data_IF_495796860023
#
_entry.id   IF_495796860023
#
_cell.length_a   1.000
_cell.length_b   1.000
_cell.length_c   1.000
_cell.angle_alpha   90.00
_cell.angle_beta   90.00
_cell.angle_gamma   90.00
#
_symmetry.space_group_name_H-M   'P 1'
#
loop_
_entity.id
_entity.type
_entity.pdbx_description
1 polymer ?
#
# COMPACT_ATOMS: atom_id res chain seq x y z
N UNK A 1 -0.10 25.97 1.65
CA UNK A 1 0.12 24.04 1.60
C UNK A 1 1.35 23.56 2.55
N UNK A 2 1.59 23.58 3.44
CA UNK A 2 2.97 23.18 3.95
C UNK A 2 3.29 21.84 4.16
N UNK A 3 4.64 21.71 3.96
CA UNK A 3 5.29 20.81 4.24
C UNK A 3 5.21 19.50 5.12
N UNK A 4 4.48 20.07 6.08
CA UNK A 4 4.17 19.56 7.45
C UNK A 4 2.90 18.28 7.04
N UNK A 5 1.87 18.99 6.09
CA UNK A 5 0.90 18.47 5.66
C UNK A 5 1.24 16.99 5.03
N UNK A 6 2.24 17.25 3.70
CA UNK A 6 2.41 16.28 2.89
C UNK A 6 3.38 15.25 3.95
N UNK A 7 4.54 15.91 4.84
CA UNK A 7 4.90 14.86 5.62
C UNK A 7 3.67 14.08 6.72
N UNK A 8 2.60 14.48 7.41
CA UNK A 8 1.62 13.44 7.87
C UNK A 8 1.42 12.66 6.77
N UNK A 9 0.56 13.16 5.47
CA UNK A 9 0.27 12.21 4.81
C UNK A 9 1.15 11.04 4.49
N UNK A 10 2.54 11.65 4.12
CA UNK A 10 3.67 10.22 3.79
C UNK A 10 3.86 8.91 5.38
N UNK A 11 3.65 9.83 6.02
CA UNK A 11 3.71 9.31 7.22
C UNK A 11 2.47 7.98 7.04
N UNK A 12 1.02 8.38 7.47
CA UNK A 12 0.08 7.32 7.56
C UNK A 12 0.10 6.58 6.07
N UNK A 13 0.94 6.79 4.91
CA UNK A 13 1.06 6.11 3.79
C UNK A 13 2.01 4.95 4.75
N UNK A 14 2.76 5.37 5.23
CA UNK A 14 3.73 4.50 5.75
C UNK A 14 3.38 3.44 6.88
N UNK A 15 2.12 4.07 7.69
CA UNK A 15 1.97 3.24 8.26
C UNK A 15 1.01 2.06 7.72
N UNK A 16 0.36 2.80 7.08
CA UNK A 16 -0.43 1.37 5.99
C UNK A 16 0.15 0.23 5.33
N UNK A 17 1.48 0.68 5.05
CA UNK A 17 2.74 -0.09 4.56
C UNK A 17 2.69 -1.17 5.34
N UNK A 18 3.12 -0.81 6.72
CA UNK A 18 4.06 -1.67 7.87
C UNK A 18 2.85 -2.80 8.07
N UNK A 19 1.27 -2.18 8.08
CA UNK A 19 0.04 -2.83 8.54
C UNK A 19 -0.01 -3.86 7.05
N UNK A 20 0.22 -3.54 6.20
CA UNK A 20 0.01 -4.15 4.77
C UNK A 20 0.78 -5.57 4.60
N UNK A 21 2.06 -5.07 5.36
CA UNK A 21 3.17 -6.17 5.11
C UNK A 21 3.05 -7.24 6.22
N UNK A 22 2.71 -6.63 7.26
CA UNK A 22 2.39 -7.82 8.48
C UNK A 22 1.08 -8.48 8.55
N UNK A 23 0.08 -7.97 7.87
CA UNK A 23 -1.32 -8.54 7.46
C UNK A 23 -0.81 -9.71 6.30
N UNK A 24 -0.50 -9.33 4.97
CA UNK A 24 -0.16 -10.53 4.19
C UNK A 24 0.93 -11.68 4.67
N UNK A 25 2.03 -11.19 5.64
CA UNK A 25 2.45 -12.77 6.17
C UNK A 25 2.11 -13.30 6.99
N UNK A 26 0.94 -12.58 7.70
CA UNK A 26 0.25 -13.12 9.06
C UNK A 26 -0.80 -14.31 8.25
N UNK A 27 -1.19 -13.12 7.38
CA UNK A 27 -2.25 -14.24 6.66
C UNK A 27 -1.94 -15.40 5.51
N UNK A 28 -0.89 -15.14 4.92
CA UNK A 28 -0.17 -16.27 4.40
C UNK A 28 0.09 -17.73 5.16
N UNK A 29 -0.07 -17.58 6.50
CA UNK A 29 0.80 -18.87 7.65
C UNK A 29 -0.70 -19.40 7.76
N UNK A 30 -2.01 -18.90 7.57
CA UNK A 30 -3.52 -19.40 7.71
C UNK A 30 -3.82 -19.93 6.82
N UNK A 31 -3.61 -19.80 5.76
CA UNK A 31 -4.17 -20.63 4.33
C UNK A 31 -3.79 -22.15 4.43
N UNK A 32 -5.12 -22.67 4.11
CA UNK A 32 -4.79 -23.96 3.93
C UNK A 32 -6.14 -24.67 3.04
N UNK A 33 -5.77 -25.79 2.61
CA UNK A 33 -6.67 -26.40 1.41
C UNK A 33 -6.13 -26.46 -0.07
N UNK A 34 -7.31 -26.94 -0.72
CA UNK A 34 -6.82 -26.78 -2.22
C UNK A 34 -6.56 -25.77 -2.59
N UNK A 35 -5.41 -25.66 -3.32
CA UNK A 35 -4.74 -24.30 -4.16
C UNK A 35 -4.00 -23.48 -3.04
N UNK A 36 -3.63 -23.93 -1.47
CA UNK A 36 -3.03 -22.91 -0.93
C UNK A 36 -1.38 -22.75 -1.34
N UNK A 37 -0.80 -23.72 -1.39
CA UNK A 37 0.76 -23.62 -1.94
C UNK A 37 0.83 -22.12 -3.16
N UNK A 38 -0.19 -22.02 -4.04
CA UNK A 38 0.06 -20.61 -4.96
C UNK A 38 -0.56 -19.47 -4.51
N UNK A 39 -1.27 -19.76 -3.79
CA UNK A 39 -1.97 -18.36 -3.00
C UNK A 39 -0.84 -17.68 -1.73
N UNK A 40 -0.49 -18.88 -1.02
CA UNK A 40 0.68 -18.33 0.34
C UNK A 40 1.68 -17.84 -0.84
N UNK A 41 2.63 -18.06 -2.12
CA UNK A 41 3.39 -18.06 -2.62
C UNK A 41 3.44 -16.38 -2.61
N UNK A 42 1.96 -16.08 -3.36
CA UNK A 42 1.60 -15.06 -4.08
C UNK A 42 1.15 -13.85 -3.09
N UNK A 43 0.93 -14.18 -1.78
CA UNK A 43 0.53 -13.45 -0.48
C UNK A 43 2.50 -12.55 0.03
N UNK A 44 3.13 -13.86 0.00
CA UNK A 44 4.63 -13.59 0.09
C UNK A 44 4.75 -12.49 -0.25
N UNK A 45 4.90 -12.85 -1.69
CA UNK A 45 4.97 -11.49 -3.05
C UNK A 45 4.45 -10.28 -2.88
N UNK A 46 3.21 -10.30 -2.25
CA UNK A 46 2.92 -9.11 -2.03
C UNK A 46 3.35 -8.18 -1.13
N UNK A 47 3.45 -9.51 0.31
CA UNK A 47 4.08 -8.50 1.22
C UNK A 47 5.49 -8.09 1.31
N UNK A 48 6.08 -8.79 0.13
CA UNK A 48 7.69 -8.13 0.11
C UNK A 48 7.46 -7.04 -0.98
N UNK A 49 6.17 -6.90 -1.94
CA UNK A 49 6.12 -5.59 -2.09
C UNK A 49 5.83 -4.31 -1.53
N UNK A 50 5.16 -4.47 -0.68
CA UNK A 50 4.57 -3.36 0.74
C UNK A 50 5.95 -3.77 1.50
N UNK A 51 6.75 -4.37 1.37
CA UNK A 51 8.14 -4.13 2.39
C UNK A 51 8.75 -3.10 1.86
N UNK A 52 8.83 -2.90 0.44
CA UNK A 52 9.68 -2.05 -0.48
C UNK A 52 9.47 -0.34 -0.66
N UNK A 53 7.21 -1.06 -0.26
CA UNK A 53 6.98 0.60 -0.43
C UNK A 53 7.48 1.33 0.89
N UNK A 54 7.66 0.66 2.06
CA UNK A 54 8.06 1.29 2.90
C UNK A 54 9.52 2.01 3.10
N UNK A 55 10.06 1.45 2.32
CA UNK A 55 11.12 2.10 1.95
C UNK A 55 11.03 3.28 0.85
N UNK A 56 10.26 3.33 0.19
CA UNK A 56 9.90 4.42 -0.81
C UNK A 56 9.65 5.46 0.26
N UNK A 57 8.40 5.68 1.45
CA UNK A 57 7.69 6.33 2.02
C UNK A 57 8.72 6.91 2.66
N UNK A 58 9.58 6.06 3.46
CA UNK A 58 10.58 6.85 4.59
C UNK A 58 11.99 7.46 4.14
N UNK A 59 12.38 6.89 3.12
CA UNK A 59 12.86 7.83 1.79
C UNK A 59 12.57 9.29 1.93
N UNK A 60 11.31 9.34 1.47
CA UNK A 60 10.30 10.67 0.67
C UNK A 60 10.37 11.36 1.99
N UNK A 61 9.95 11.07 3.15
CA UNK A 61 9.71 11.68 4.70
C UNK A 61 11.45 12.05 4.69
N UNK A 62 12.17 11.30 5.08
CA UNK A 62 13.84 11.75 5.19
C UNK A 62 13.88 13.27 3.93
N UNK A 63 13.65 12.93 2.48
CA UNK A 63 14.54 14.28 1.78
C UNK A 63 13.24 15.57 2.16
N UNK A 64 12.22 15.24 2.81
CA UNK A 64 11.61 16.36 3.17
C UNK A 64 12.03 17.18 4.81
N UNK A 65 12.64 15.90 5.31
CA UNK A 65 13.57 16.69 6.83
C UNK A 65 12.59 16.11 7.83
N UNK A 66 11.66 14.86 7.46
CA UNK A 66 10.57 14.67 8.65
C UNK A 66 11.38 13.34 9.43
N UNK A 67 10.60 13.01 10.23
CA UNK A 67 10.63 11.65 11.29
C UNK A 67 9.78 10.95 10.84
N UNK A 68 9.76 9.43 9.76
CA UNK A 68 9.34 8.19 9.45
C UNK A 68 8.78 8.04 10.96
N UNK A 69 7.45 7.56 10.72
CA UNK A 69 6.76 6.98 11.56
C UNK A 69 7.12 5.19 11.85
N UNK A 70 7.05 4.98 13.75
CA UNK A 70 7.51 3.52 13.85
C UNK A 70 5.85 2.73 14.04
N UNK A 71 4.83 3.13 13.87
CA UNK A 71 3.46 3.03 14.16
C UNK A 71 2.86 1.97 12.95
N UNK A 72 1.82 1.46 13.68
CA UNK A 72 1.32 0.61 12.84
C UNK A 72 -0.16 0.96 12.39
N UNK A 73 -0.58 1.16 11.26
CA UNK A 73 -2.12 0.94 11.08
C UNK A 73 -2.90 -0.43 10.96
N UNK A 74 -4.02 0.24 11.52
CA UNK A 74 -4.90 -0.89 11.80
C UNK A 74 -4.77 -2.27 10.81
N UNK A 75 -5.03 -3.88 11.36
CA UNK A 75 -4.65 -4.44 11.04
C UNK A 75 -5.90 -5.33 10.88
N UNK A 76 -6.44 -6.26 10.37
CA UNK A 76 -7.26 -6.93 10.09
C UNK A 76 -7.09 -8.65 9.91
N UNK A 77 -7.95 -9.56 10.69
CA UNK A 77 -7.81 -10.79 11.04
C UNK A 77 -8.64 -11.64 9.94
N UNK A 78 -8.15 -12.36 9.50
CA UNK A 78 -9.32 -12.94 8.22
C UNK A 78 -8.78 -14.93 8.87
N UNK A 79 -10.20 -15.89 8.11
CA UNK A 79 -9.61 -17.14 8.28
C UNK A 79 -9.45 -18.31 7.18
N UNK A 80 -10.32 -17.85 5.95
CA UNK A 80 -10.55 -18.82 5.11
C UNK A 80 -9.51 -17.58 3.81
N UNK A 81 -9.34 -18.72 2.95
CA UNK A 81 -9.14 -17.74 1.57
C UNK A 81 -9.57 -16.79 0.87
N UNK A 82 -11.15 -17.12 0.83
CA UNK A 82 -11.96 -16.09 0.04
C UNK A 82 -12.09 -14.54 1.49
N UNK A 83 -12.38 -15.31 2.98
CA UNK A 83 -12.18 -13.70 3.09
C UNK A 83 -10.79 -12.96 3.49
N UNK A 84 -9.75 -14.08 3.48
CA UNK A 84 -8.17 -12.90 3.27
C UNK A 84 -8.33 -12.34 1.81
N UNK A 85 -8.57 -12.84 1.05
CA UNK A 85 -8.85 -12.22 -0.61
C UNK A 85 -9.19 -10.95 -0.22
N UNK A 86 -10.70 -10.83 0.09
CA UNK A 86 -11.47 -9.89 -0.32
C UNK A 86 -11.04 -9.35 0.83
N UNK A 87 -10.51 -8.91 2.37
CA UNK A 87 -10.48 -7.98 3.52
C UNK A 87 -8.82 -7.40 2.72
N UNK A 88 -7.37 -7.83 1.87
CA UNK A 88 -6.68 -7.55 1.22
C UNK A 88 -7.09 -6.72 0.33
N UNK A 89 -7.97 -6.88 -0.80
CA UNK A 89 -8.94 -5.99 -1.45
C UNK A 89 -9.57 -4.59 -1.01
N UNK A 90 -10.28 -4.88 -0.34
CA UNK A 90 -10.40 -3.41 0.74
C UNK A 90 -9.51 -2.87 1.24
N UNK A 91 -8.61 -3.27 1.71
CA UNK A 91 -7.37 -2.57 2.51
C UNK A 91 -6.47 -1.97 1.37
N UNK A 92 -6.59 -2.65 0.19
CA UNK A 92 -6.14 -2.15 -0.96
C UNK A 92 -6.35 -0.93 -1.66
N UNK A 93 -7.68 -0.86 -1.71
CA UNK A 93 -8.61 0.31 -2.24
C UNK A 93 -8.23 1.42 -1.24
N UNK A 94 -8.41 1.29 0.25
CA UNK A 94 -8.08 2.18 1.01
C UNK A 94 -6.60 3.15 0.53
N UNK A 95 -5.69 1.89 0.21
CA UNK A 95 -4.35 2.94 0.10
C UNK A 95 -4.19 3.64 -1.51
N UNK A 96 -5.33 2.88 -2.41
CA UNK A 96 -4.70 3.62 -3.60
C UNK A 96 -5.54 4.82 -3.11
N UNK A 97 -6.75 5.07 -2.68
CA UNK A 97 -7.53 6.06 -2.03
C UNK A 97 -6.55 6.96 -1.61
N UNK A 98 -5.74 6.62 -0.50
CA UNK A 98 -5.26 7.33 0.31
C UNK A 98 -3.97 8.07 -0.46
N UNK A 99 -3.13 7.20 -1.82
CA UNK A 99 -2.01 7.35 -1.89
C UNK A 99 -2.94 8.56 -3.04
N UNK A 100 -4.01 8.51 -3.53
CA UNK A 100 -4.78 9.47 -4.53
C UNK A 100 -4.47 10.77 -4.43
N UNK A 101 -5.05 10.77 -2.79
CA UNK A 101 -5.21 12.20 -2.08
C UNK A 101 -3.61 12.63 -1.83
N UNK A 102 -2.85 12.34 -1.85
CA UNK A 102 -1.46 13.03 -1.74
C UNK A 102 -0.87 13.16 -2.95
N UNK A 103 -1.24 12.54 -4.03
CA UNK A 103 -0.80 12.97 -5.87
C UNK A 103 -1.88 14.87 -5.85
N UNK A 104 -3.27 14.57 -5.21
CA UNK A 104 -4.17 15.53 -5.56
C UNK A 104 -3.25 16.43 -4.79
N UNK A 105 -2.80 16.44 -3.43
CA UNK A 105 -2.24 17.76 -2.42
C UNK A 105 -0.29 18.16 -3.25
N UNK A 106 0.06 17.46 -3.82
CA UNK A 106 1.13 17.67 -4.85
C UNK A 106 1.07 18.48 -5.90
N UNK A 107 -0.34 18.03 -6.16
CA UNK A 107 -0.59 18.67 -7.70
C UNK A 107 -1.00 20.42 -7.46
N UNK A 108 -1.10 20.41 -6.13
CA UNK A 108 -1.56 21.96 -5.75
C UNK A 108 -0.34 22.74 -5.86
N UNK A 109 0.64 22.03 -5.04
CA UNK A 109 2.06 22.89 -5.03
C UNK A 109 2.80 22.91 -6.11
N UNK A 110 2.14 22.59 -7.06
CA UNK A 110 2.35 22.85 -8.66
C UNK A 110 4.07 23.78 -8.52
N UNK A 111 5.28 22.63 -9.09
CA UNK A 111 6.83 23.22 -9.32
C UNK A 111 7.11 24.20 -8.15
N UNK A 112 6.76 24.10 -7.15
CA UNK A 112 7.28 24.94 -6.12
C UNK A 112 8.42 24.34 -4.94
N UNK A 113 8.68 23.27 -5.19
CA UNK A 113 9.61 22.66 -4.67
C UNK A 113 10.52 22.21 -5.63
N UNK A 114 12.05 21.88 -5.01
CA UNK A 114 12.76 21.34 -5.63
C UNK A 114 12.64 19.97 -5.44
N UNK A 115 11.84 19.17 -4.86
CA UNK A 115 11.33 17.80 -4.60
C UNK A 115 10.22 17.36 -5.41
N UNK A 116 9.51 18.15 -6.07
CA UNK A 116 8.47 17.79 -6.34
C UNK A 116 7.92 16.82 -7.69
N UNK A 117 9.28 16.56 -8.46
CA UNK A 117 8.75 15.20 -9.72
C UNK A 117 9.47 14.23 -8.78
N UNK A 118 10.12 13.95 -7.81
CA UNK A 118 10.72 13.07 -7.36
C UNK A 118 9.36 12.53 -6.19
N UNK A 119 8.80 13.40 -5.54
CA UNK A 119 7.36 12.88 -4.75
C UNK A 119 6.31 12.48 -5.55
N UNK A 120 6.00 13.11 -6.59
CA UNK A 120 4.87 12.55 -7.32
C UNK A 120 5.39 11.52 -8.38
N UNK A 121 6.52 11.26 -8.90
CA UNK A 121 6.49 9.52 -9.20
C UNK A 121 6.77 8.51 -8.28
N UNK A 122 7.32 8.83 -7.35
CA UNK A 122 7.55 7.89 -6.02
C UNK A 122 6.11 7.46 -5.60
N UNK A 123 5.08 8.23 -5.27
CA UNK A 123 3.92 8.13 -4.54
C UNK A 123 3.45 7.47 -5.98
N UNK A 124 3.12 7.98 -7.23
CA UNK A 124 2.11 7.57 -8.05
C UNK A 124 2.95 5.96 -8.35
N UNK A 125 4.66 6.04 -8.64
CA UNK A 125 4.79 4.61 -8.62
C UNK A 125 4.68 3.55 -7.67
N UNK A 126 4.33 3.96 -6.39
CA UNK A 126 3.52 2.69 -5.37
C UNK A 126 2.09 2.85 -5.39
N UNK A 127 1.37 3.88 -6.18
CA UNK A 127 -0.13 3.60 -6.10
C UNK A 127 -0.23 2.40 -7.35
N UNK A 128 0.67 2.72 -8.45
CA UNK A 128 0.47 1.84 -9.74
C UNK A 128 0.83 0.82 -9.50
N UNK A 129 1.45 0.28 -8.49
CA UNK A 129 1.52 -1.50 -7.96
C UNK A 129 0.85 -1.68 -6.89
N UNK A 130 0.06 -0.61 -6.11
CA UNK A 130 -1.11 -1.46 -5.29
C UNK A 130 -2.53 -1.17 -6.41
N UNK A 131 -2.43 -1.38 -7.59
CA UNK A 131 -3.27 -1.25 -8.29
C UNK A 131 -2.93 -2.69 -9.64
N UNK A 132 -2.09 -2.96 -9.38
CA UNK A 132 -1.44 -4.31 -9.61
C UNK A 132 -1.78 -5.51 -8.63
N UNK A 133 -1.78 -4.68 -7.32
CA UNK A 133 -2.26 -6.17 -5.99
C UNK A 133 -3.47 -6.42 -6.23
N UNK A 134 -4.87 -5.01 -6.57
CA UNK A 134 -5.82 -5.23 -6.86
C UNK A 134 -6.26 -5.49 -7.70
N UNK A 135 -5.77 -5.88 -8.99
CA UNK A 135 -6.17 -6.88 -9.83
C UNK A 135 -6.04 -8.12 -10.10
N UNK A 136 -4.79 -8.40 -9.17
CA UNK A 136 -4.37 -10.20 -8.88
C UNK A 136 -5.41 -10.51 -7.52
N UNK A 137 -5.71 -9.77 -6.85
CA UNK A 137 -6.46 -10.36 -6.03
C UNK A 137 -7.76 -10.32 -6.21
N UNK A 138 -8.25 -9.68 -7.34
CA UNK A 138 -9.67 -10.03 -8.10
C UNK A 138 -9.63 -10.76 -9.20
N UNK A 139 -8.73 -11.30 -9.87
CA UNK A 139 -8.45 -12.45 -10.43
C UNK A 139 -8.24 -13.96 -9.50
N UNK A 140 -7.56 -13.71 -8.32
CA UNK A 140 -7.90 -14.98 -7.29
C UNK A 140 -9.22 -14.94 -7.08
N UNK A 141 -9.83 -13.75 -7.13
CA UNK A 141 -11.20 -13.69 -6.58
C UNK A 141 -12.57 -14.24 -7.52
N UNK A 142 -11.96 -14.75 -8.84
CA UNK A 142 -12.60 -14.71 -10.45
C UNK A 142 -13.73 -13.38 -10.12
N UNK A 143 -13.58 -12.23 -10.02
CA UNK A 143 -14.41 -11.03 -10.30
C UNK A 143 -13.34 -10.08 -11.10
N UNK A 144 -12.92 -10.31 -11.90
CA UNK A 144 -11.74 -9.73 -12.71
C UNK A 144 -12.41 -8.04 -13.36
N UNK A 145 -12.26 -7.28 -12.87
CA UNK A 145 -12.15 -6.36 -13.72
C UNK A 145 -13.58 -5.21 -12.94
N UNK A 146 -13.87 -5.64 -11.86
CA UNK A 146 -14.99 -5.71 -11.01
C UNK A 146 -14.98 -4.01 -10.13
N UNK A 147 -13.71 -3.52 -10.01
CA UNK A 147 -13.43 -2.72 -9.78
C UNK A 147 -12.82 -1.25 -10.34
N UNK A 148 -13.07 -1.78 -11.79
CA UNK A 148 -12.64 -0.43 -12.91
C UNK A 148 -14.43 0.75 -12.72
#
# INVERSE_FOLDING_TARGET
MSKETILKMLNHALELEHAAHVQYLSHAEVVEGENAEPIIARLKEIAEDERKHQEVFRKLIGVLGGTPSMNIAETHSAKTIKEILKQNLKDEKLAVDTYRKILEELKKEKGQGYYDHLLEHDVRHVLMEEQEHISELELLLGISGSSY
#
